data_IF_716500196865
#
_entry.id   IF_716500196865
#
_cell.length_a   1.000
_cell.length_b   1.000
_cell.length_c   1.000
_cell.angle_alpha   90.00
_cell.angle_beta   90.00
_cell.angle_gamma   90.00
#
_symmetry.space_group_name_H-M   'P 1'
#
loop_
_entity.id
_entity.type
_entity.pdbx_description
1 polymer ?
#
# COMPACT_ATOMS: atom_id res chain seq x y z
N UNK A 1 -0.87 -28.72 6.24
CA UNK A 1 -1.06 -28.03 5.11
C UNK A 1 -1.49 -26.92 5.79
N UNK A 2 -0.82 -25.55 5.43
CA UNK A 2 -1.43 -24.54 6.56
C UNK A 2 -2.94 -24.01 5.11
N UNK A 3 -4.18 -24.15 5.49
CA UNK A 3 -5.25 -23.72 5.07
C UNK A 3 -5.03 -22.20 4.94
N UNK A 4 -5.01 -21.61 3.89
CA UNK A 4 -4.78 -19.91 4.14
C UNK A 4 -6.37 -19.51 4.49
N UNK A 5 -6.53 -18.57 5.34
CA UNK A 5 -8.21 -18.29 6.10
C UNK A 5 -8.44 -17.36 4.38
N UNK A 6 -9.86 -17.26 5.05
CA UNK A 6 -10.59 -16.36 3.32
C UNK A 6 -9.99 -14.86 3.67
N UNK A 7 -9.98 -14.69 5.04
CA UNK A 7 -9.67 -13.07 4.78
C UNK A 7 -8.51 -13.22 3.92
N UNK A 8 -6.93 -13.96 4.01
CA UNK A 8 -5.73 -13.74 3.47
C UNK A 8 -5.90 -14.27 2.04
N UNK A 9 -7.18 -15.10 1.55
CA UNK A 9 -7.12 -15.42 -0.04
C UNK A 9 -7.47 -13.92 -0.57
N UNK A 10 -8.52 -13.18 0.04
CA UNK A 10 -9.16 -11.97 -0.31
C UNK A 10 -8.07 -10.68 -0.44
N UNK A 11 -7.20 -10.57 0.24
CA UNK A 11 -5.90 -10.01 0.41
C UNK A 11 -4.98 -10.41 -1.21
N UNK A 12 -4.74 -11.49 -0.89
CA UNK A 12 -3.87 -12.13 -1.84
C UNK A 12 -4.23 -11.83 -3.44
N UNK A 13 -5.37 -11.60 -3.78
CA UNK A 13 -6.62 -11.54 -4.95
C UNK A 13 -6.44 -10.11 -5.00
N UNK A 14 -6.64 -9.42 -4.45
CA UNK A 14 -6.64 -7.98 -4.27
C UNK A 14 -4.94 -7.28 -4.68
N UNK A 15 -4.49 -8.21 -4.03
CA UNK A 15 -3.05 -7.53 -4.58
C UNK A 15 -2.37 -7.92 -5.76
N UNK A 16 -3.00 -8.84 -6.61
CA UNK A 16 -2.66 -9.52 -7.70
C UNK A 16 -3.23 -8.44 -8.86
N UNK A 17 -4.37 -8.33 -8.53
CA UNK A 17 -5.08 -7.04 -9.03
C UNK A 17 -4.46 -5.84 -9.54
N UNK A 18 -4.10 -5.35 -7.64
CA UNK A 18 -3.12 -4.14 -7.91
C UNK A 18 -1.58 -4.26 -8.19
N UNK A 19 -0.93 -5.34 -8.53
CA UNK A 19 0.35 -5.82 -9.41
C UNK A 19 -0.52 -5.59 -11.17
N UNK A 20 -1.36 -6.17 -11.68
CA UNK A 20 -1.57 -6.21 -12.69
C UNK A 20 -1.63 -4.58 -13.32
N UNK A 21 -3.17 -3.60 -12.54
CA UNK A 21 -3.23 -2.69 -12.10
C UNK A 21 -2.17 -1.30 -12.73
N UNK A 22 -1.43 -1.71 -11.46
CA UNK A 22 -0.05 -0.77 -11.58
C UNK A 22 0.66 -0.34 -12.47
N UNK A 23 1.47 -1.06 -13.31
CA UNK A 23 1.84 -1.79 -14.81
C UNK A 23 1.24 -1.13 -15.32
N UNK A 24 0.18 -0.33 -15.48
CA UNK A 24 -0.75 0.44 -16.36
C UNK A 24 -0.58 1.76 -16.08
N UNK A 25 -0.48 2.30 -14.49
CA UNK A 25 -0.44 3.19 -13.76
C UNK A 25 0.28 4.10 -13.84
N UNK A 26 1.62 3.27 -13.87
CA UNK A 26 3.15 3.94 -13.54
C UNK A 26 3.94 3.68 -15.12
N UNK A 27 3.74 3.53 -16.27
CA UNK A 27 4.62 2.79 -16.84
C UNK A 27 6.08 3.93 -17.05
N UNK A 28 6.05 5.11 -17.02
CA UNK A 28 7.38 5.50 -16.92
C UNK A 28 7.95 5.97 -15.62
N UNK A 29 7.74 5.40 -14.13
CA UNK A 29 8.29 5.31 -13.34
C UNK A 29 8.78 3.64 -13.43
N UNK A 30 8.18 2.47 -13.93
CA UNK A 30 8.86 1.25 -14.49
C UNK A 30 10.21 1.44 -15.70
N UNK A 31 9.92 2.07 -16.46
CA UNK A 31 10.71 2.47 -17.53
C UNK A 31 12.10 2.70 -16.68
N UNK A 32 11.77 4.12 -16.18
CA UNK A 32 13.05 4.94 -15.52
C UNK A 32 13.87 4.11 -14.71
N UNK A 33 13.05 3.22 -13.82
CA UNK A 33 13.52 2.15 -12.46
C UNK A 33 14.70 1.15 -13.90
N UNK A 34 14.06 0.63 -14.45
CA UNK A 34 14.93 0.01 -15.77
C UNK A 34 16.35 0.53 -16.34
N UNK A 35 15.87 1.97 -16.76
CA UNK A 35 17.05 2.37 -17.53
C UNK A 35 18.37 2.81 -16.25
N UNK A 36 17.93 2.89 -14.85
CA UNK A 36 18.88 3.13 -13.65
C UNK A 36 19.49 1.90 -13.73
N UNK A 37 18.74 0.48 -13.39
CA UNK A 37 19.01 -0.59 -13.02
C UNK A 37 20.16 -0.89 -14.48
N UNK A 38 20.02 -0.50 -15.67
CA UNK A 38 21.00 -0.82 -16.81
C UNK A 38 22.48 0.11 -16.22
N UNK A 39 21.86 1.04 -16.19
CA UNK A 39 23.21 2.30 -15.81
C UNK A 39 24.51 1.47 -14.65
N UNK A 40 23.05 0.97 -13.30
CA UNK A 40 24.22 0.24 -12.45
C UNK A 40 25.04 -0.82 -12.83
N UNK A 41 24.32 -1.02 -13.51
CA UNK A 41 24.80 -2.99 -14.32
C UNK A 41 26.30 -2.41 -15.41
N UNK A 42 26.11 -1.65 -16.00
CA UNK A 42 27.25 -1.30 -16.94
C UNK A 42 28.15 -0.52 -15.95
N UNK A 43 28.26 0.07 -15.18
CA UNK A 43 29.28 1.10 -13.85
C UNK A 43 29.82 -0.03 -13.15
N UNK A 44 29.29 -1.23 -13.15
CA UNK A 44 29.73 -2.58 -12.43
C UNK A 44 30.53 -3.44 -13.66
N UNK A 45 30.35 -3.42 -14.74
CA UNK A 45 30.88 -3.80 -15.91
C UNK A 45 32.56 -2.71 -16.18
N UNK A 46 32.36 -1.53 -15.74
CA UNK A 46 33.62 -0.43 -16.56
C UNK A 46 34.10 0.05 -15.36
N UNK A 47 34.66 1.04 -16.02
CA UNK A 47 35.57 1.96 -15.18
C UNK A 47 34.41 2.76 -13.90
N UNK A 48 34.39 2.42 -12.36
CA UNK A 48 33.51 2.77 -11.26
C UNK A 48 33.65 3.95 -10.95
N UNK A 49 32.31 4.63 -11.76
CA UNK A 49 32.26 6.36 -10.83
C UNK A 49 31.57 6.17 -9.57
N UNK A 50 32.01 6.22 -8.57
CA UNK A 50 31.27 6.08 -6.74
C UNK A 50 30.18 6.96 -6.80
N UNK A 51 30.33 8.08 -7.37
CA UNK A 51 29.30 9.58 -7.08
C UNK A 51 28.11 8.95 -8.34
N UNK A 52 28.74 8.77 -9.40
CA UNK A 52 27.12 8.56 -10.30
C UNK A 52 26.40 6.99 -9.84
N UNK A 53 27.30 6.30 -9.13
CA UNK A 53 26.62 4.85 -8.74
C UNK A 53 25.83 5.07 -7.47
N UNK A 54 26.04 6.41 -6.64
CA UNK A 54 25.35 6.72 -5.14
C UNK A 54 23.94 7.68 -5.52
N UNK A 55 24.35 8.47 -6.64
CA UNK A 55 23.12 9.31 -7.37
C UNK A 55 22.32 7.99 -7.80
N UNK A 56 22.32 7.05 -8.94
CA UNK A 56 21.68 6.37 -9.42
C UNK A 56 20.83 5.15 -8.40
N UNK A 57 21.51 4.78 -6.87
CA UNK A 57 20.95 4.05 -6.20
C UNK A 57 19.90 5.07 -5.20
N UNK A 58 20.31 6.41 -5.13
CA UNK A 58 19.42 7.41 -4.80
C UNK A 58 18.41 7.77 -5.32
N UNK A 59 18.58 7.78 -6.83
CA UNK A 59 17.29 7.65 -7.47
C UNK A 59 16.09 6.55 -7.80
N UNK A 60 16.92 5.56 -7.20
CA UNK A 60 16.18 4.02 -7.77
C UNK A 60 15.41 3.89 -6.54
N UNK A 61 16.28 4.42 -5.26
CA UNK A 61 15.41 4.19 -4.07
C UNK A 61 14.15 5.42 -3.97
N UNK A 62 14.28 5.73 -4.62
CA UNK A 62 12.95 6.98 -5.08
C UNK A 62 11.64 6.79 -5.53
N UNK A 63 12.03 6.60 -6.63
CA UNK A 63 11.41 5.83 -7.40
C UNK A 63 10.75 4.37 -7.07
N UNK A 64 11.09 4.03 -6.29
CA UNK A 64 10.90 2.35 -5.58
C UNK A 64 9.33 2.99 -4.37
N UNK A 65 10.03 4.36 -3.71
CA UNK A 65 9.04 4.87 -2.61
C UNK A 65 7.47 5.08 -3.29
N UNK A 66 7.98 6.06 -4.33
CA UNK A 66 6.65 6.67 -5.36
C UNK A 66 5.96 5.34 -5.60
N UNK A 67 6.48 4.14 -6.22
CA UNK A 67 6.01 3.04 -7.28
C UNK A 67 4.95 2.60 -5.50
N UNK A 68 5.42 2.01 -4.29
CA UNK A 68 4.85 1.85 -3.12
C UNK A 68 4.08 2.36 -2.94
N UNK A 69 4.05 4.03 -2.62
CA UNK A 69 2.94 4.91 -1.99
C UNK A 69 1.69 4.62 -3.20
N UNK A 70 2.01 4.50 -4.33
CA UNK A 70 0.94 4.40 -5.61
C UNK A 70 0.16 2.98 -5.79
N UNK A 71 1.10 1.23 -5.24
CA UNK A 71 0.60 0.78 -4.71
C UNK A 71 -0.70 0.47 -3.61
N UNK A 72 0.03 1.09 -2.39
CA UNK A 72 -0.36 1.09 -1.38
C UNK A 72 -2.03 2.10 -1.57
N UNK A 73 -1.91 3.28 -2.11
CA UNK A 73 -2.77 3.41 -2.72
C UNK A 73 -3.72 2.90 -3.63
N UNK A 74 -3.51 2.29 -4.17
CA UNK A 74 -4.77 1.34 -5.15
C UNK A 74 -5.55 0.22 -4.31
N UNK A 75 -4.44 -0.49 -2.89
CA UNK A 75 -4.42 -1.43 -2.06
C UNK A 75 -5.92 -1.00 -1.49
N UNK A 76 -5.65 0.08 -0.70
CA UNK A 76 -6.64 0.50 0.31
C UNK A 76 -8.05 0.79 -0.44
N UNK A 77 -7.58 1.62 -1.50
CA UNK A 77 -8.85 1.89 -2.36
C UNK A 77 -9.85 0.61 -2.87
N UNK A 78 -9.10 -0.47 -3.47
CA UNK A 78 -10.02 -2.02 -3.31
C UNK A 78 -10.11 -2.39 -2.31
N UNK A 79 -9.65 -2.47 -1.29
CA UNK A 79 -9.84 -3.36 0.13
C UNK A 79 -11.14 -2.21 0.61
N UNK A 80 -11.41 -1.28 0.75
CA UNK A 80 -12.30 -0.06 1.21
C UNK A 80 -13.83 -0.97 0.32
N UNK A 81 -13.42 -0.73 -0.92
CA UNK A 81 -14.34 -0.58 -1.75
C UNK A 81 -15.22 -2.33 -1.33
N UNK A 82 -13.94 -3.34 -1.64
CA UNK A 82 -14.28 -4.58 -1.05
C UNK A 82 -15.18 -5.05 0.14
N UNK A 83 -14.71 -4.20 1.23
CA UNK A 83 -15.20 -4.76 3.11
C UNK A 83 -16.82 -3.56 2.88
N UNK A 84 -16.33 -2.72 2.25
CA UNK A 84 -17.64 -1.88 2.48
C UNK A 84 -18.59 -1.92 1.32
N UNK A 85 -18.41 -2.88 0.13
CA UNK A 85 -19.47 -2.85 -0.85
C UNK A 85 -19.46 -1.37 -1.57
N UNK A 86 -18.90 -0.60 -1.72
CA UNK A 86 -19.01 0.80 -1.98
C UNK A 86 -20.56 1.90 -1.39
N UNK A 87 -20.38 0.89 0.20
CA UNK A 87 -21.53 1.99 0.84
C UNK A 87 -21.11 3.28 0.83
N UNK A 88 -21.62 4.28 1.41
CA UNK A 88 -21.45 5.45 1.92
C UNK A 88 -21.10 5.80 3.79
N UNK A 89 -20.08 6.62 3.51
CA UNK A 89 -19.72 6.27 5.24
C UNK A 89 -20.11 6.19 6.41
N UNK A 90 -21.59 7.12 6.07
CA UNK A 90 -22.19 7.40 7.13
C UNK A 90 -23.04 5.90 7.61
N UNK A 91 -23.14 4.81 6.42
CA UNK A 91 -23.57 3.57 6.50
C UNK A 91 -23.08 2.80 7.12
N UNK A 92 -22.02 2.88 7.26
CA UNK A 92 -20.56 1.78 7.74
C UNK A 92 -21.11 1.70 9.22
N UNK A 93 -20.88 0.44 9.79
CA UNK A 93 -20.85 -0.58 10.67
C UNK A 93 -19.83 -0.60 11.10
N UNK A 94 -19.32 -0.97 12.87
CA UNK A 94 -18.01 -1.40 13.64
C UNK A 94 -17.93 -2.77 12.68
N UNK A 95 -18.20 -3.74 11.92
CA UNK A 95 -17.73 -4.85 11.65
C UNK A 95 -17.18 -4.30 10.42
N UNK A 96 -17.40 -3.40 9.44
CA UNK A 96 -16.97 -2.51 8.27
C UNK A 96 -14.91 -2.38 8.67
N UNK A 97 -15.07 -1.33 10.31
CA UNK A 97 -13.64 -0.65 10.52
C UNK A 97 -13.20 -2.20 11.08
N UNK A 98 -13.69 -3.21 12.07
CA UNK A 98 -12.76 -3.78 11.84
C UNK A 98 -12.23 -4.87 11.03
N UNK A 99 -12.94 -5.32 9.88
CA UNK A 99 -12.20 -5.43 8.90
C UNK A 99 -11.35 -4.82 8.25
N UNK A 100 -11.55 -3.47 8.25
CA UNK A 100 -10.30 -2.58 7.79
C UNK A 100 -9.10 -2.71 8.35
N UNK A 101 -9.29 -2.84 9.80
CA UNK A 101 -8.42 -2.44 10.65
C UNK A 101 -7.36 -3.61 10.69
N UNK A 102 -8.06 -4.81 10.73
CA UNK A 102 -7.44 -6.08 10.37
C UNK A 102 -6.97 -6.40 9.21
N UNK A 103 -7.37 -5.74 8.06
CA UNK A 103 -6.41 -5.59 6.90
C UNK A 103 -5.40 -4.26 6.63
N UNK A 104 -4.96 -4.07 7.88
CA UNK A 104 -4.22 -2.63 7.83
C UNK A 104 -4.34 -1.98 7.32
N UNK A 105 -5.52 -1.18 7.56
CA UNK A 105 -5.64 0.19 6.69
C UNK A 105 -6.01 1.38 7.63
N UNK A 106 -4.88 2.46 7.64
CA UNK A 106 -5.28 3.77 8.74
C UNK A 106 -6.06 4.71 9.00
N UNK A 107 -6.71 5.01 9.90
CA UNK A 107 -7.75 6.12 9.77
C UNK A 107 -7.06 7.23 8.57
N UNK A 108 -6.33 7.79 8.95
CA UNK A 108 -5.74 8.75 7.40
C UNK A 108 -6.20 8.22 6.04
N UNK A 109 -6.10 7.16 5.83
CA UNK A 109 -6.47 6.16 4.81
C UNK A 109 -7.97 5.70 4.44
N UNK A 110 -8.63 5.67 5.50
CA UNK A 110 -9.99 5.60 5.43
C UNK A 110 -10.64 7.30 5.18
N UNK A 111 -9.85 8.27 5.74
CA UNK A 111 -10.32 9.21 5.98
C UNK A 111 -9.88 10.11 4.26
N UNK A 112 -8.88 9.63 3.84
CA UNK A 112 -8.66 10.27 2.69
C UNK A 112 -9.14 9.52 1.21
N UNK A 113 -9.88 8.31 1.59
CA UNK A 113 -10.67 7.77 0.47
C UNK A 113 -11.99 8.02 0.61
N UNK A 114 -12.53 8.32 1.27
CA UNK A 114 -14.26 9.34 1.73
C UNK A 114 -13.98 10.86 1.85
N UNK A 115 -13.08 11.12 1.58
CA UNK A 115 -12.78 12.86 1.60
C UNK A 115 -13.15 13.57 2.56
N UNK A 116 -12.49 13.25 3.95
CA UNK A 116 -12.98 13.46 5.24
C UNK A 116 -11.63 13.88 5.95
N UNK A 117 -11.84 14.61 7.04
CA UNK A 117 -11.09 14.57 8.47
C UNK A 117 -10.56 13.29 8.86
N UNK A 118 -9.66 12.91 9.37
CA UNK A 118 -9.57 11.80 10.56
C UNK A 118 -10.27 11.66 11.44
N UNK A 119 -10.96 13.07 12.04
CA UNK A 119 -11.58 13.29 13.21
C UNK A 119 -12.68 13.02 12.54
N UNK A 120 -13.69 12.77 11.52
CA UNK A 120 -14.30 12.57 11.44
C UNK A 120 -15.17 11.20 11.71
N UNK A 121 -13.82 10.49 10.94
CA UNK A 121 -13.40 9.28 11.22
C UNK A 121 -13.67 8.43 12.53
N UNK A 122 -12.83 9.09 13.47
CA UNK A 122 -13.02 9.14 14.73
C UNK A 122 -13.94 9.47 15.74
N UNK A 123 -14.75 9.82 15.48
CA UNK A 123 -15.91 10.62 15.66
C UNK A 123 -17.23 9.37 15.36
N UNK A 124 -17.04 8.93 14.28
CA UNK A 124 -17.62 7.49 13.62
C UNK A 124 -17.43 6.34 14.25
N UNK A 125 -16.48 6.00 14.44
CA UNK A 125 -15.71 5.01 15.31
C UNK A 125 -16.21 5.03 16.91
N UNK A 126 -16.00 6.17 17.71
CA UNK A 126 -16.48 6.07 18.54
C UNK A 126 -18.24 5.54 18.89
N UNK A 127 -18.80 5.90 17.82
CA UNK A 127 -20.45 5.89 17.43
C UNK A 127 -20.32 4.75 17.51
N UNK A 128 -20.24 3.87 16.69
CA UNK A 128 -19.95 2.17 16.29
C UNK A 128 -19.56 1.23 17.38
N UNK A 129 -19.11 2.43 18.84
CA UNK A 129 -18.18 1.71 19.86
C UNK A 129 -16.73 0.41 19.35
N UNK A 130 -16.10 0.79 18.35
CA UNK A 130 -14.89 0.99 17.64
C UNK A 130 -14.31 1.16 18.95
N UNK A 131 -13.45 0.25 20.22
CA UNK A 131 -12.60 1.26 20.68
C UNK A 131 -11.17 0.41 20.24
N UNK A 132 -10.24 1.63 20.55
CA UNK A 132 -8.95 1.99 20.19
C UNK A 132 -8.78 1.48 18.85
N UNK A 133 -8.12 2.53 17.52
CA UNK A 133 -7.57 2.34 16.52
C UNK A 133 -5.97 2.22 16.87
N UNK A 134 -5.44 0.88 16.66
CA UNK A 134 -3.65 1.05 16.32
C UNK A 134 -3.54 -0.34 15.29
N UNK A 135 -2.65 0.29 14.51
CA UNK A 135 -2.24 -0.87 13.28
C UNK A 135 -0.97 -1.10 13.72
N UNK A 136 -0.47 -2.06 13.58
CA UNK A 136 1.27 -2.82 13.99
C UNK A 136 1.35 -2.67 12.30
N UNK A 137 2.38 -1.06 12.53
CA UNK A 137 3.43 -1.27 11.33
C UNK A 137 4.64 -2.46 11.62
N UNK A 138 5.00 -2.98 10.35
CA UNK A 138 6.53 -3.77 10.39
C UNK A 138 7.41 -3.09 11.23
N UNK A 139 8.67 -4.22 11.39
CA UNK A 139 10.11 -3.73 12.18
C UNK A 139 10.72 -2.10 10.86
N UNK A 140 10.01 -2.27 9.86
CA UNK A 140 10.36 -1.46 8.80
C UNK A 140 9.58 -0.17 8.63
N UNK A 141 8.59 -0.05 9.53
CA UNK A 141 7.32 0.90 9.48
C UNK A 141 6.31 0.96 7.90
N UNK A 142 6.61 -0.14 7.43
CA UNK A 142 5.78 -0.92 6.27
C UNK A 142 4.13 -1.28 6.98
N UNK A 143 3.17 -0.79 6.17
CA UNK A 143 1.79 -1.28 6.84
C UNK A 143 1.32 -2.51 5.51
N UNK A 144 1.63 -3.68 5.95
CA UNK A 144 1.92 -5.37 5.22
C UNK A 144 1.97 -4.89 4.27
N UNK A 145 2.83 -5.22 3.29
CA UNK A 145 3.04 -5.91 1.90
C UNK A 145 4.47 -6.76 2.38
N UNK A 146 3.90 -7.69 3.27
CA UNK A 146 4.94 -9.13 3.66
C UNK A 146 4.45 -9.91 2.33
N UNK A 147 5.34 -9.58 1.01
CA UNK A 147 5.51 -10.50 0.06
C UNK A 147 6.68 -11.14 0.47
N UNK A 148 6.70 -12.24 0.86
CA UNK A 148 8.51 -12.70 1.25
C UNK A 148 8.35 -12.55 3.04
N UNK A 149 8.29 -13.60 3.76
CA UNK A 149 8.94 -14.70 3.83
C UNK A 149 8.55 -16.21 3.90
#
# INVERSE_FOLDING_TARGET
>A
MLVESKQQKQINCILDLCGKRMRAVMPDNKKRQLEIIYKLIALQSGVSDPDEEQVLKKDLKELMVKRDAAKRKMFVRLMIQSITKRAPFITLRGDHFYQMKDSGISLEEIACYYKLMESAVEEKLGIEGVKKWSIKADANGYFLCSLYT
#
